data_IF_498642091699
#
_entry.id   IF_498642091699
#
_cell.length_a   1.000
_cell.length_b   1.000
_cell.length_c   1.000
_cell.angle_alpha   90.00
_cell.angle_beta   90.00
_cell.angle_gamma   90.00
#
_symmetry.space_group_name_H-M   'P 1'
#
loop_
_entity.id
_entity.type
_entity.pdbx_description
1 polymer ?
#
# COMPACT_ATOMS: atom_id res chain seq x y z
N UNK A 1 -19.74 10.78 15.54
CA UNK A 1 -18.69 11.43 14.91
C UNK A 1 -18.88 12.00 13.56
N UNK A 2 -18.60 13.38 13.04
CA UNK A 2 -18.85 13.78 11.80
C UNK A 2 -17.50 13.77 10.97
N UNK A 3 -17.75 13.16 9.94
CA UNK A 3 -16.18 12.93 9.79
C UNK A 3 -15.77 14.52 9.06
N UNK A 4 -14.39 14.44 9.22
CA UNK A 4 -13.41 15.90 8.91
C UNK A 4 -13.58 16.59 7.29
N UNK A 5 -13.79 18.10 7.58
CA UNK A 5 -13.76 18.15 6.47
C UNK A 5 -12.27 18.71 6.12
N UNK A 6 -12.00 18.44 4.69
CA UNK A 6 -10.92 19.15 3.94
C UNK A 6 -10.86 19.98 2.51
N UNK A 7 -11.15 21.06 2.83
CA UNK A 7 -10.71 22.04 1.74
C UNK A 7 -10.45 22.89 0.51
N UNK A 8 -9.66 22.24 -0.24
CA UNK A 8 -8.69 22.38 -1.22
C UNK A 8 -9.47 23.27 -2.18
N UNK A 9 -8.19 24.55 -2.34
CA UNK A 9 -8.76 25.50 -3.25
C UNK A 9 -7.56 25.50 -4.16
N UNK A 10 -7.90 25.65 -5.07
CA UNK A 10 -6.64 25.82 -6.60
C UNK A 10 -7.29 26.77 -7.14
N UNK A 11 -6.62 27.28 -7.80
CA UNK A 11 -6.69 28.98 -8.66
C UNK A 11 -7.51 28.34 -10.13
N UNK A 12 -8.22 28.77 -10.48
CA UNK A 12 -8.89 28.71 -12.11
C UNK A 12 -7.35 28.21 -13.34
N UNK A 13 -6.68 29.14 -13.19
CA UNK A 13 -4.80 29.10 -13.72
C UNK A 13 -4.74 27.87 -13.71
N UNK A 14 -4.22 27.23 -12.05
CA UNK A 14 -3.35 26.00 -11.80
C UNK A 14 -4.51 24.58 -12.04
N UNK A 15 -6.24 25.02 -11.83
CA UNK A 15 -6.91 23.98 -12.50
C UNK A 15 -6.47 23.96 -13.93
N UNK A 16 -6.92 24.79 -14.98
CA UNK A 16 -6.20 24.32 -16.27
C UNK A 16 -5.25 23.68 -16.50
N UNK A 17 -4.01 23.81 -15.53
CA UNK A 17 -2.75 23.36 -16.18
C UNK A 17 -2.82 21.76 -15.32
N UNK A 18 -3.44 21.71 -14.52
CA UNK A 18 -3.66 20.06 -14.03
C UNK A 18 -5.06 19.36 -15.17
N UNK A 19 -5.62 19.85 -15.55
CA UNK A 19 -6.41 19.61 -16.77
C UNK A 19 -6.03 19.41 -17.68
N UNK A 20 -4.86 19.95 -18.54
CA UNK A 20 -4.02 20.15 -19.47
C UNK A 20 -3.25 18.57 -19.95
N UNK A 21 -2.89 17.69 -19.05
CA UNK A 21 -2.50 17.39 -19.00
C UNK A 21 -2.15 16.18 -17.79
N UNK A 22 -3.19 15.30 -17.60
CA UNK A 22 -3.72 14.27 -16.67
C UNK A 22 -2.45 13.48 -15.74
N UNK A 23 -1.45 13.05 -17.10
CA UNK A 23 -0.79 11.92 -16.76
C UNK A 23 0.76 12.85 -16.32
N UNK A 24 0.44 14.31 -16.39
CA UNK A 24 1.55 15.11 -16.02
C UNK A 24 1.95 14.85 -14.67
N UNK A 25 3.29 14.70 -14.03
CA UNK A 25 3.76 14.43 -12.71
C UNK A 25 4.06 16.02 -11.75
N UNK A 26 3.61 17.14 -12.73
CA UNK A 26 3.94 18.55 -12.30
C UNK A 26 2.66 18.52 -11.37
N UNK A 27 3.07 19.13 -10.06
CA UNK A 27 2.41 20.40 -9.01
C UNK A 27 1.95 21.38 -8.95
N UNK A 28 1.07 21.72 -8.75
CA UNK A 28 0.73 23.20 -9.06
C UNK A 28 0.05 24.28 -7.55
N UNK A 29 0.25 25.01 -7.35
CA UNK A 29 0.26 25.99 -5.99
C UNK A 29 -1.00 25.90 -5.78
N UNK A 30 -1.62 25.48 -4.73
CA UNK A 30 -2.70 25.20 -3.73
C UNK A 30 -2.90 25.67 -2.35
N UNK A 31 -4.27 26.28 -1.80
CA UNK A 31 -4.03 26.23 -0.52
C UNK A 31 -5.51 24.96 -0.14
N UNK A 32 -4.77 24.31 1.17
CA UNK A 32 -5.59 23.71 1.65
C UNK A 32 -6.25 24.44 2.93
N UNK A 33 -7.61 24.20 3.61
CA UNK A 33 -7.94 24.22 4.84
C UNK A 33 -8.27 23.32 5.78
N UNK A 34 -8.30 23.19 6.76
CA UNK A 34 -8.03 21.77 7.71
C UNK A 34 -8.48 22.68 9.11
N UNK A 35 -9.88 22.49 9.54
CA UNK A 35 -10.20 22.83 11.17
C UNK A 35 -9.62 24.15 11.22
N UNK A 36 -10.30 24.98 10.41
CA UNK A 36 -10.45 26.66 10.59
C UNK A 36 -8.84 26.99 9.80
N UNK A 37 -8.10 25.92 9.51
CA UNK A 37 -6.44 27.07 9.41
C UNK A 37 -6.19 26.37 7.95
N UNK A 38 -6.06 27.68 7.30
CA UNK A 38 -5.48 27.74 5.42
C UNK A 38 -4.24 27.80 5.52
N UNK A 39 -3.41 26.69 4.69
CA UNK A 39 -1.82 26.87 4.67
C UNK A 39 -1.66 26.40 3.13
N UNK A 40 -0.51 27.25 2.42
CA UNK A 40 -0.30 27.25 1.28
C UNK A 40 0.29 25.49 0.98
N UNK A 41 -0.08 24.67 -0.03
CA UNK A 41 0.41 23.87 -0.23
C UNK A 41 0.39 23.40 -1.98
N UNK A 42 1.03 22.45 -2.49
CA UNK A 42 1.40 21.82 -3.61
C UNK A 42 0.48 20.57 -4.19
N UNK A 43 -0.82 20.58 -5.17
CA UNK A 43 -1.17 19.54 -5.37
C UNK A 43 -0.79 19.14 -6.92
N UNK A 44 -1.48 17.91 -6.59
CA UNK A 44 -1.43 17.03 -8.08
C UNK A 44 -2.59 15.56 -8.15
N UNK A 45 -2.61 15.51 -9.72
CA UNK A 45 -3.88 14.03 -9.57
C UNK A 45 -2.70 13.21 -9.00
N UNK A 46 -3.28 11.72 -8.91
CA UNK A 46 -2.03 11.19 -8.26
C UNK A 46 -3.06 9.79 -9.07
N UNK A 47 -2.29 8.70 -9.08
CA UNK A 47 -2.04 7.06 -9.23
C UNK A 47 -1.64 6.72 -10.91
N UNK A 48 -2.09 6.02 -11.36
CA UNK A 48 -2.14 5.64 -12.69
C UNK A 48 -3.06 5.85 -13.31
N UNK A 49 -4.17 4.35 -14.05
CA UNK A 49 -4.89 4.98 -14.72
C UNK A 49 -6.51 5.62 -13.88
N UNK A 50 -6.55 5.53 -12.41
CA UNK A 50 -7.33 6.51 -11.81
C UNK A 50 -7.29 7.73 -12.16
N UNK A 51 -6.05 8.60 -12.93
CA UNK A 51 -6.13 10.07 -12.87
C UNK A 51 -7.16 10.17 -13.91
N UNK A 52 -7.67 9.86 -15.02
CA UNK A 52 -8.96 9.34 -15.76
C UNK A 52 -10.46 9.44 -15.34
N UNK A 53 -10.30 8.67 -13.68
CA UNK A 53 -12.20 8.69 -13.26
C UNK A 53 -12.59 10.19 -13.40
N UNK A 54 -13.83 10.22 -13.29
CA UNK A 54 -14.40 11.23 -13.14
C UNK A 54 -14.31 11.95 -11.54
N UNK A 55 -14.38 11.11 -10.51
CA UNK A 55 -13.66 11.14 -9.33
C UNK A 55 -12.66 10.80 -9.07
N UNK A 56 -11.66 11.47 -9.21
CA UNK A 56 -10.46 12.12 -8.91
C UNK A 56 -9.49 11.84 -7.61
N UNK A 57 -8.55 11.91 -7.59
CA UNK A 57 -7.98 11.62 -6.32
C UNK A 57 -6.66 12.36 -6.56
N UNK A 58 -6.10 13.39 -5.50
CA UNK A 58 -5.30 14.14 -5.44
C UNK A 58 -4.11 13.47 -4.11
N UNK A 59 -2.81 14.03 -4.61
CA UNK A 59 -1.84 14.29 -3.79
C UNK A 59 -1.27 15.42 -3.50
N UNK A 60 -1.20 15.83 -2.23
CA UNK A 60 -0.94 17.09 -1.56
C UNK A 60 0.22 17.06 -0.69
N UNK A 61 1.27 18.17 -1.36
CA UNK A 61 2.09 18.34 -0.28
C UNK A 61 2.56 19.96 0.46
N UNK A 62 2.73 19.31 1.81
CA UNK A 62 2.98 20.75 2.54
C UNK A 62 4.84 20.29 3.37
N UNK A 63 5.72 21.16 3.23
CA UNK A 63 6.75 21.15 3.80
C UNK A 63 7.65 19.61 3.84
N UNK A 64 8.17 19.24 2.38
CA UNK A 64 7.84 18.09 2.59
C UNK A 64 7.46 16.71 2.94
N UNK A 65 6.22 16.78 3.28
CA UNK A 65 4.78 15.73 3.57
C UNK A 65 4.08 15.77 2.44
N UNK A 66 3.72 14.57 2.10
CA UNK A 66 3.00 13.93 1.31
C UNK A 66 1.20 13.96 2.53
N UNK A 67 0.38 14.19 1.45
CA UNK A 67 -1.25 13.28 1.92
C UNK A 67 -1.48 13.10 0.96
N UNK A 68 -1.86 11.96 0.59
CA UNK A 68 -2.65 11.37 -0.36
C UNK A 68 -4.47 11.38 -0.08
N UNK A 69 -5.00 12.27 -0.89
CA UNK A 69 -6.66 11.88 -1.09
C UNK A 69 -6.89 11.43 -2.18
N UNK A 70 -6.83 9.33 -1.60
CA UNK A 70 -7.98 8.84 -2.70
C UNK A 70 -9.52 8.49 -2.68
N UNK A 71 -9.75 8.50 -3.75
CA UNK A 71 -11.31 8.81 -4.26
C UNK A 71 -11.76 7.15 -4.19
N UNK A 72 -10.85 6.12 -4.05
CA UNK A 72 -11.21 4.92 -3.62
C UNK A 72 -12.30 4.09 -4.78
N UNK A 73 -12.15 4.82 -5.66
CA UNK A 73 -13.54 4.93 -6.79
C UNK A 73 -13.85 3.44 -7.69
N UNK A 74 -13.03 2.21 -7.53
CA UNK A 74 -12.65 0.97 -7.50
C UNK A 74 -13.37 0.13 -6.23
N UNK A 75 -12.97 0.74 -5.16
CA UNK A 75 -13.73 0.10 -4.31
C UNK A 75 -15.40 0.08 -3.70
N UNK A 76 -15.64 -0.61 -3.78
CA UNK A 76 -17.33 -0.34 -3.50
C UNK A 76 -17.38 -0.11 -2.39
N UNK A 77 -16.29 -0.63 -1.40
CA UNK A 77 -16.34 -0.56 0.38
C UNK A 77 -16.15 1.24 0.68
N UNK A 78 -14.91 1.77 0.06
CA UNK A 78 -14.01 2.51 0.52
C UNK A 78 -13.42 2.32 1.75
N UNK A 79 -13.14 1.21 1.86
CA UNK A 79 -12.46 0.64 3.13
C UNK A 79 -11.17 -0.41 3.01
N UNK A 80 -11.20 -1.18 1.70
CA UNK A 80 -10.00 -2.05 1.86
C UNK A 80 -8.62 -1.70 2.47
N UNK A 81 -8.18 -0.36 1.38
CA UNK A 81 -6.83 0.00 1.39
C UNK A 81 -7.08 0.35 3.10
N UNK A 82 -7.66 1.47 3.16
CA UNK A 82 -7.52 1.77 5.25
C UNK A 82 -7.86 0.31 5.87
N UNK A 83 -8.70 -0.77 5.77
CA UNK A 83 -8.38 -2.34 6.57
C UNK A 83 -7.00 -2.77 5.98
N UNK A 84 -6.57 -2.88 5.01
CA UNK A 84 -5.09 -3.43 4.92
C UNK A 84 -4.19 -2.37 5.54
N UNK A 85 -4.21 -0.94 5.80
CA UNK A 85 -3.63 -0.31 6.47
C UNK A 85 -3.17 -0.55 8.09
N UNK A 86 -4.99 -1.18 8.57
CA UNK A 86 -4.99 -0.68 9.97
C UNK A 86 -4.66 -2.63 10.48
N UNK A 87 -4.41 -3.67 9.09
CA UNK A 87 -3.94 -4.98 9.31
C UNK A 87 -2.80 -5.23 9.48
N UNK A 88 -1.77 -4.07 8.66
CA UNK A 88 -0.23 -4.31 8.81
C UNK A 88 0.43 -4.06 10.10
N UNK A 89 -0.31 -2.97 10.49
CA UNK A 89 0.64 -2.93 11.79
C UNK A 89 0.44 -4.02 13.29
N UNK A 90 -0.76 -5.02 13.12
CA UNK A 90 -1.02 -6.05 13.90
C UNK A 90 -0.26 -7.13 13.66
N UNK A 91 -0.02 -7.19 12.58
CA UNK A 91 1.06 -8.24 12.43
C UNK A 91 2.62 -7.40 12.57
N UNK A 92 3.24 -6.59 12.73
CA UNK A 92 4.18 -5.98 13.08
C UNK A 92 4.84 -5.53 11.80
N UNK A 93 4.37 -4.82 11.13
CA UNK A 93 4.52 -4.08 9.66
C UNK A 93 3.87 -2.95 9.87
N UNK A 94 5.08 -1.80 10.20
CA UNK A 94 4.64 -0.21 9.78
C UNK A 94 3.63 -0.08 8.96
N UNK A 95 2.53 0.43 8.61
CA UNK A 95 1.67 0.99 7.36
C UNK A 95 1.59 2.30 7.66
N UNK A 96 0.97 3.08 6.40
CA UNK A 96 0.29 4.74 6.49
C UNK A 96 -0.60 4.42 7.69
N UNK A 97 -0.91 5.78 8.23
CA UNK A 97 -2.26 6.24 9.22
C UNK A 97 -3.17 6.50 7.96
N UNK A 98 -4.66 6.38 7.41
CA UNK A 98 -5.73 6.53 6.73
C UNK A 98 -6.92 7.24 7.79
N UNK A 99 -7.51 7.81 7.09
CA UNK A 99 -8.55 8.72 7.59
C UNK A 99 -9.65 9.26 6.61
N UNK A 100 -10.98 8.65 6.58
CA UNK A 100 -12.40 8.76 5.70
C UNK A 100 -12.09 10.79 6.44
N UNK A 101 -12.98 11.36 5.26
CA UNK A 101 -12.50 12.46 5.06
C UNK A 101 -13.61 13.19 3.93
N UNK A 102 -14.46 14.14 4.26
CA UNK A 102 -15.05 14.95 3.08
C UNK A 102 -14.23 15.96 2.43
N UNK A 103 -14.11 15.73 1.21
CA UNK A 103 -13.40 16.61 0.14
C UNK A 103 -14.19 17.74 -0.50
N UNK A 104 -13.68 18.35 -0.12
CA UNK A 104 -14.61 19.81 -1.05
C UNK A 104 -13.39 20.84 -1.76
N UNK A 105 -13.15 20.86 -3.21
CA UNK A 105 -12.49 21.18 -3.68
C UNK A 105 -13.52 22.67 -4.55
N UNK A 106 -12.67 23.90 -4.80
CA UNK A 106 -13.20 25.08 -5.04
C UNK A 106 -14.68 25.31 -4.64
N UNK A 107 -15.19 24.82 -3.40
CA UNK A 107 -16.56 24.97 -2.92
C UNK A 107 -17.50 23.69 -3.01
N UNK A 108 -16.93 22.64 -3.86
CA UNK A 108 -17.49 21.96 -4.80
C UNK A 108 -17.24 20.68 -3.63
N UNK A 109 -18.53 20.50 -3.01
CA UNK A 109 -18.48 18.97 -2.25
C UNK A 109 -18.06 17.74 -3.47
N UNK A 110 -17.26 17.10 -3.06
CA UNK A 110 -16.55 15.49 -3.77
C UNK A 110 -17.32 14.71 -3.16
N UNK A 111 -17.48 14.34 -1.99
CA UNK A 111 -17.98 13.58 -1.26
C UNK A 111 -16.81 12.88 -0.49
N UNK A 112 -16.77 11.15 0.08
CA UNK A 112 -16.07 10.73 0.52
C UNK A 112 -15.16 10.68 0.34
N UNK A 113 -13.77 10.90 0.75
CA UNK A 113 -12.45 10.22 0.17
C UNK A 113 -11.22 9.69 1.53
N UNK A 114 -10.54 8.96 1.28
CA UNK A 114 -9.50 8.51 2.23
C UNK A 114 -8.51 9.41 1.84
N UNK A 115 -8.10 9.85 3.19
CA UNK A 115 -6.59 10.24 3.76
C UNK A 115 -5.41 9.47 3.92
N UNK A 116 -4.71 9.45 3.19
CA UNK A 116 -3.56 8.36 3.57
C UNK A 116 -2.23 9.40 3.53
N UNK A 117 -1.71 8.97 5.07
CA UNK A 117 -0.13 9.52 5.02
C UNK A 117 1.13 9.00 4.25
N UNK A 118 1.37 9.99 3.43
CA UNK A 118 2.57 9.35 2.66
C UNK A 118 3.62 8.98 3.55
N UNK A 119 4.91 7.97 3.07
CA UNK A 119 5.70 7.36 3.87
C UNK A 119 7.03 8.48 3.56
N UNK A 120 7.01 9.53 4.31
CA UNK A 120 8.34 10.00 4.25
C UNK A 120 8.53 10.47 5.56
N UNK A 121 9.69 11.22 5.87
CA UNK A 121 10.94 11.58 6.65
C UNK A 121 9.81 11.87 8.14
N UNK A 122 8.39 12.36 8.43
CA UNK A 122 7.58 12.52 9.19
C UNK A 122 7.02 10.99 9.44
N UNK A 123 7.03 10.40 8.21
CA UNK A 123 6.05 8.74 8.72
C UNK A 123 7.06 8.14 10.07
N UNK A 124 8.23 8.18 9.71
CA UNK A 124 9.44 7.50 10.45
C UNK A 124 9.57 8.15 11.35
N UNK A 125 9.65 9.89 11.69
CA UNK A 125 9.98 10.38 13.01
C UNK A 125 8.76 10.32 13.93
N UNK A 126 7.12 10.29 13.20
CA UNK A 126 5.74 10.13 14.44
C UNK A 126 5.94 8.73 14.85
N UNK A 127 6.88 7.59 14.52
CA UNK A 127 6.83 6.20 14.87
C UNK A 127 8.00 6.04 15.84
N UNK A 128 9.14 7.01 15.69
CA UNK A 128 10.34 7.08 16.51
C UNK A 128 11.21 5.57 15.63
N UNK A 129 11.04 5.57 14.25
CA UNK A 129 11.40 4.85 13.46
C UNK A 129 12.99 5.70 12.86
N UNK A 130 13.85 5.22 12.67
CA UNK A 130 14.94 5.52 12.27
C UNK A 130 15.09 5.15 10.68
N UNK A 131 15.17 5.75 9.63
CA UNK A 131 15.34 5.72 8.58
C UNK A 131 16.69 6.58 7.83
N UNK A 132 17.62 5.59 7.20
CA UNK A 132 18.40 6.12 6.24
C UNK A 132 18.36 6.54 4.78
N UNK A 133 17.56 5.82 4.43
CA UNK A 133 17.02 5.88 2.73
C UNK A 133 15.28 5.36 2.41
N UNK A 134 14.40 5.25 1.77
CA UNK A 134 13.61 5.00 1.35
C UNK A 134 13.59 5.31 -0.18
N UNK A 135 13.01 3.84 -0.68
CA UNK A 135 12.51 3.88 -2.38
C UNK A 135 11.49 3.46 -2.49
N UNK A 136 10.10 3.80 -3.10
CA UNK A 136 8.58 3.50 -3.70
C UNK A 136 8.61 2.76 -5.11
N UNK A 137 8.26 1.54 -4.83
CA UNK A 137 8.04 0.69 -5.69
C UNK A 137 6.90 1.32 -6.59
N UNK A 138 7.36 2.19 -7.54
CA UNK A 138 6.47 2.28 -8.74
C UNK A 138 5.67 1.80 -9.89
N UNK A 139 6.42 0.78 -10.20
CA UNK A 139 5.68 -0.33 -11.33
C UNK A 139 6.73 -2.05 -11.17
N UNK A 140 6.26 -2.59 -11.50
CA UNK A 140 6.29 -4.04 -12.03
C UNK A 140 7.71 -4.20 -12.08
N UNK A 141 8.16 -3.27 -12.20
CA UNK A 141 9.87 -3.38 -12.57
C UNK A 141 10.75 -3.99 -11.54
N UNK A 142 9.93 -3.26 -9.98
CA UNK A 142 10.59 -3.35 -8.57
C UNK A 142 10.24 -5.14 -8.28
N UNK A 143 10.97 -5.56 -8.60
CA UNK A 143 10.76 -6.80 -8.56
C UNK A 143 11.66 -7.93 -8.01
N UNK A 144 12.76 -6.97 -7.87
CA UNK A 144 13.83 -7.73 -7.03
C UNK A 144 14.72 -8.57 -8.07
N UNK A 145 14.63 -8.65 -9.63
CA UNK A 145 15.04 -9.62 -10.44
C UNK A 145 15.74 -8.85 -11.30
N UNK A 146 16.90 -9.57 -11.67
CA UNK A 146 17.87 -8.84 -13.03
C UNK A 146 17.25 -8.48 -14.23
N UNK A 147 16.47 -9.06 -14.76
CA UNK A 147 15.86 -9.64 -15.62
C UNK A 147 14.24 -8.66 -15.93
N UNK A 148 13.90 -8.06 -16.99
CA UNK A 148 12.87 -7.35 -16.62
C UNK A 148 11.25 -8.49 -17.41
N UNK A 149 10.82 -8.81 -16.46
CA UNK A 149 9.24 -10.01 -16.63
C UNK A 149 8.57 -9.60 -18.27
N UNK A 150 8.96 -8.31 -18.55
CA UNK A 150 7.90 -7.76 -19.56
C UNK A 150 8.59 -8.51 -21.46
N UNK A 151 10.20 -7.99 -20.80
CA UNK A 151 11.36 -8.35 -22.65
C UNK A 151 12.49 -9.62 -21.98
N UNK A 152 11.87 -10.13 -20.91
CA UNK A 152 13.15 -11.21 -20.71
C UNK A 152 14.25 -10.90 -20.89
N UNK A 153 14.78 -9.35 -20.87
CA UNK A 153 16.42 -9.01 -21.00
C UNK A 153 16.64 -8.43 -19.80
N UNK A 154 17.63 -8.50 -19.63
CA UNK A 154 18.93 -8.04 -18.63
C UNK A 154 18.26 -6.57 -18.56
N UNK A 155 18.12 -5.82 -17.03
CA UNK A 155 17.46 -4.27 -16.93
C UNK A 155 18.58 -3.42 -17.25
N UNK A 156 18.68 -2.38 -18.03
CA UNK A 156 19.31 -1.34 -17.45
C UNK A 156 19.84 -0.50 -16.33
N UNK A 157 18.92 -1.38 -15.44
CA UNK A 157 19.41 -0.76 -14.19
C UNK A 157 18.41 -1.54 -13.00
N UNK A 158 19.50 -2.40 -12.35
CA UNK A 158 18.74 -3.09 -11.55
C UNK A 158 17.62 -2.24 -10.38
N UNK A 159 17.70 -0.78 -10.28
CA UNK A 159 17.24 0.24 -9.68
C UNK A 159 15.49 0.89 -10.68
N UNK A 160 15.20 -0.14 -11.71
CA UNK A 160 14.49 0.12 -12.43
C UNK A 160 12.96 -0.18 -11.56
N UNK A 161 12.06 0.92 -12.01
CA UNK A 161 10.24 0.45 -11.29
C UNK A 161 10.90 1.27 -9.49
N UNK A 162 11.88 1.57 -9.33
CA UNK A 162 12.37 2.47 -7.91
C UNK A 162 12.45 3.76 -7.89
N UNK A 163 11.76 4.43 -7.06
CA UNK A 163 11.71 5.95 -7.04
C UNK A 163 12.18 6.17 -5.86
N UNK A 164 13.74 6.92 -5.57
CA UNK A 164 14.19 7.15 -4.19
C UNK A 164 13.53 8.65 -3.63
N UNK A 165 13.08 8.12 -2.64
CA UNK A 165 12.46 9.64 -2.23
C UNK A 165 13.54 10.81 -1.38
N UNK A 166 14.49 9.83 -0.40
CA UNK A 166 15.49 10.35 0.40
C UNK A 166 16.70 9.46 0.30
N UNK A 167 17.78 9.84 0.99
CA UNK A 167 19.16 8.83 1.24
C UNK A 167 20.41 9.57 0.33
N UNK A 168 21.47 9.32 0.91
CA UNK A 168 22.50 9.33 0.39
C UNK A 168 22.56 8.62 -1.58
N UNK A 169 23.51 9.16 -1.84
CA UNK A 169 23.93 8.67 -3.18
C UNK A 169 24.23 6.95 -3.27
N UNK A 170 24.71 7.02 -2.00
CA UNK A 170 25.56 5.60 -1.73
C UNK A 170 24.29 4.48 -1.36
N UNK A 171 23.26 5.10 -0.82
CA UNK A 171 21.61 4.46 -0.33
C UNK A 171 21.47 3.35 -1.40
N UNK A 172 21.10 4.03 -2.95
CA UNK A 172 21.25 3.67 -3.99
C UNK A 172 22.08 2.28 -4.18
N UNK A 173 23.02 2.72 -3.93
CA UNK A 173 24.27 1.24 -4.60
C UNK A 173 24.00 0.13 -3.49
N UNK A 174 23.78 0.36 -2.37
CA UNK A 174 23.29 -0.60 -1.67
C UNK A 174 22.10 -1.59 -1.86
N UNK A 175 20.98 -0.62 -2.09
CA UNK A 175 19.81 -1.39 -2.87
C UNK A 175 20.25 -2.42 -3.88
N UNK A 176 21.02 -1.78 -4.85
CA UNK A 176 21.45 -2.36 -6.38
C UNK A 176 22.36 -3.55 -5.66
N UNK A 177 23.30 -3.58 -4.87
CA UNK A 177 24.51 -4.75 -4.29
C UNK A 177 23.64 -5.70 -3.42
N UNK A 178 22.28 -5.44 -2.94
CA UNK A 178 20.91 -6.62 -2.51
C UNK A 178 20.61 -7.28 -3.56
N UNK A 179 20.12 -6.49 -4.35
CA UNK A 179 19.66 -6.92 -5.55
C UNK A 179 20.41 -8.17 -6.26
N UNK A 180 22.00 -7.67 -6.81
CA UNK A 180 22.60 -8.22 -6.83
C UNK A 180 23.36 -9.57 -6.28
N UNK A 181 23.39 -9.14 -5.16
CA UNK A 181 23.75 -10.25 -4.22
C UNK A 181 23.16 -11.40 -3.65
N UNK A 182 21.55 -11.39 -3.95
CA UNK A 182 20.64 -12.26 -4.00
C UNK A 182 20.53 -13.34 -5.19
N UNK A 183 21.12 -12.85 -6.09
CA UNK A 183 21.80 -13.87 -7.35
C UNK A 183 22.70 -14.63 -7.04
N UNK A 184 23.65 -13.88 -6.67
CA UNK A 184 25.27 -14.14 -6.93
C UNK A 184 25.42 -15.19 -5.64
N UNK A 185 24.66 -15.23 -4.11
CA UNK A 185 24.94 -16.07 -3.18
C UNK A 185 23.54 -17.34 -2.61
N UNK A 186 24.32 -18.51 -2.59
CA UNK A 186 23.51 -19.67 -2.86
C UNK A 186 23.75 -20.61 -1.27
N UNK A 187 23.03 -21.38 -1.03
CA UNK A 187 23.55 -22.22 -0.11
C UNK A 187 23.27 -21.32 1.20
N UNK A 188 24.40 -21.91 2.41
CA UNK A 188 24.24 -21.47 3.53
C UNK A 188 25.02 -19.75 3.56
N UNK A 189 25.99 -19.43 2.67
CA UNK A 189 26.20 -17.95 2.24
C UNK A 189 25.20 -17.05 1.93
N UNK A 190 23.90 -17.97 1.02
CA UNK A 190 23.02 -16.97 0.36
C UNK A 190 21.97 -16.39 1.46
N UNK A 191 21.56 -17.42 2.41
CA UNK A 191 21.09 -16.91 3.80
C UNK A 191 21.65 -16.00 4.40
N UNK A 192 23.31 -16.53 4.81
CA UNK A 192 23.75 -15.46 5.51
C UNK A 192 23.95 -14.04 5.10
N UNK A 193 23.98 -13.91 3.96
CA UNK A 193 24.49 -12.78 2.83
C UNK A 193 22.77 -11.74 3.16
N UNK A 194 21.57 -12.62 2.30
CA UNK A 194 20.46 -12.05 3.08
C UNK A 194 20.02 -11.08 4.34
N UNK A 195 20.35 -12.39 5.36
CA UNK A 195 20.83 -12.04 6.93
C UNK A 195 21.16 -10.89 7.69
N UNK A 196 22.06 -10.29 6.51
CA UNK A 196 23.35 -9.44 6.80
C UNK A 196 22.57 -7.89 6.76
N UNK A 197 21.96 -8.39 5.09
CA UNK A 197 21.56 -7.30 4.47
C UNK A 197 19.75 -6.83 4.76
N UNK A 198 19.37 -7.74 4.87
CA UNK A 198 17.70 -7.61 5.43
C UNK A 198 17.16 -7.80 6.44
N UNK A 199 16.14 -7.25 7.16
CA UNK A 199 15.28 -8.09 7.64
C UNK A 199 14.31 -8.97 8.03
N UNK A 200 14.81 -10.20 7.80
CA UNK A 200 13.78 -11.12 7.41
C UNK A 200 12.60 -11.31 8.04
N UNK A 201 12.44 -11.09 9.20
CA UNK A 201 10.88 -11.02 10.20
C UNK A 201 10.22 -9.95 8.87
N UNK A 202 11.12 -8.76 9.31
CA UNK A 202 9.84 -8.02 8.54
C UNK A 202 9.28 -8.20 7.18
N UNK A 203 10.35 -8.61 6.38
CA UNK A 203 9.93 -9.40 5.04
C UNK A 203 8.85 -10.43 4.93
N UNK A 204 9.05 -11.30 6.09
CA UNK A 204 8.08 -12.43 6.19
C UNK A 204 6.79 -11.99 6.32
N UNK A 205 6.38 -10.71 7.51
CA UNK A 205 5.65 -10.38 8.04
C UNK A 205 4.84 -9.58 6.87
N UNK A 206 5.67 -8.65 6.43
CA UNK A 206 4.85 -8.18 5.20
C UNK A 206 4.30 -8.77 3.51
N UNK A 207 5.20 -9.83 3.77
CA UNK A 207 4.54 -10.67 2.84
C UNK A 207 3.10 -11.97 3.47
N UNK A 208 3.13 -12.23 4.20
CA UNK A 208 2.25 -12.43 5.24
C UNK A 208 0.94 -11.60 5.20
N UNK A 209 1.40 -10.30 5.34
CA UNK A 209 0.52 -9.50 5.06
C UNK A 209 -0.40 -9.23 3.36
N UNK A 210 0.57 -9.01 2.24
CA UNK A 210 0.45 -9.26 1.21
C UNK A 210 -0.78 -10.14 0.74
N UNK A 211 -0.23 -11.68 1.15
CA UNK A 211 -0.80 -12.55 1.02
C UNK A 211 -2.42 -12.93 1.55
N UNK A 212 -2.57 -12.25 2.92
CA UNK A 212 -3.46 -12.34 3.56
C UNK A 212 -4.34 -11.50 3.37
N UNK A 213 -3.65 -10.31 2.59
CA UNK A 213 -4.89 -9.46 2.39
C UNK A 213 -5.21 -9.75 0.84
N UNK A 214 -4.84 -10.45 0.43
CA UNK A 214 -4.83 -11.19 -0.95
C UNK A 214 -3.99 -9.70 -2.69
N UNK A 215 -3.63 -8.96 -1.75
CA UNK A 215 -2.99 -8.32 -2.97
C UNK A 215 -2.45 -8.60 -3.95
N UNK A 216 -2.75 -8.47 -5.14
CA UNK A 216 -2.27 -9.81 -6.36
C UNK A 216 -0.91 -8.77 -7.08
N UNK A 217 -0.94 -7.15 -6.91
CA UNK A 217 0.00 -6.68 -7.35
C UNK A 217 1.01 -6.48 -6.86
N UNK A 218 0.48 -6.70 -4.96
CA UNK A 218 1.44 -6.28 -4.03
C UNK A 218 2.66 -6.68 -3.59
N UNK A 219 3.51 -7.86 -4.69
CA UNK A 219 4.63 -8.20 -4.63
C UNK A 219 5.81 -7.61 -5.89
N UNK A 220 5.33 -6.59 -6.57
CA UNK A 220 6.04 -6.35 -7.70
C UNK A 220 6.35 -4.86 -7.98
N UNK A 221 5.13 -4.18 -7.08
CA UNK A 221 4.30 -2.56 -6.85
C UNK A 221 3.95 -2.99 -5.33
N UNK A 222 3.41 -1.58 -5.31
CA UNK A 222 2.91 -1.58 -4.03
C UNK A 222 3.24 -1.94 -2.50
N UNK A 223 4.73 -1.36 -2.72
CA UNK A 223 5.32 -1.47 -1.53
C UNK A 223 6.64 -0.41 -1.41
N UNK A 224 6.97 -0.01 -0.56
CA UNK A 224 8.12 0.90 -0.20
C UNK A 224 9.59 -0.01 0.71
N UNK A 225 10.67 0.57 0.20
CA UNK A 225 12.09 -0.47 1.02
C UNK A 225 12.49 0.83 1.68
N UNK A 226 12.85 0.74 2.74
CA UNK A 226 13.29 1.33 3.46
C UNK A 226 14.68 0.88 4.52
N UNK A 227 15.46 1.61 4.40
CA UNK A 227 17.15 0.72 5.29
C UNK A 227 16.80 1.90 6.61
N UNK A 228 16.85 0.67 7.73
CA UNK A 228 16.58 0.98 9.05
C UNK A 228 17.76 2.04 9.68
N UNK A 229 17.90 2.98 10.01
CA UNK A 229 18.95 3.47 10.85
C UNK A 229 19.95 2.89 11.68
N UNK A 230 19.42 1.91 12.83
CA UNK A 230 19.60 1.31 13.78
C UNK A 230 20.35 -0.28 13.79
N UNK A 231 19.88 -1.24 12.75
CA UNK A 231 20.12 -2.77 12.30
C UNK A 231 20.41 -2.25 11.04
N UNK A 232 20.83 -1.36 10.10
CA UNK A 232 21.22 -0.95 8.92
C UNK A 232 20.55 -1.89 7.68
N UNK A 233 19.59 -2.60 8.50
CA UNK A 233 18.84 -3.91 7.10
C UNK A 233 17.98 -2.79 6.37
N UNK A 234 17.28 -3.15 5.21
CA UNK A 234 16.62 -3.41 4.15
C UNK A 234 14.74 -4.04 4.76
N UNK A 235 13.89 -2.91 4.93
CA UNK A 235 12.51 -3.47 5.96
C UNK A 235 11.37 -2.98 4.66
N UNK A 236 10.58 -3.67 4.76
CA UNK A 236 8.96 -3.07 3.92
C UNK A 236 8.08 -2.37 4.79
N UNK A 237 7.27 -1.67 3.89
CA UNK A 237 6.27 -0.93 4.14
C UNK A 237 5.31 -1.10 2.94
N UNK A 238 3.94 -1.28 3.42
CA UNK A 238 2.62 -1.81 2.26
C UNK A 238 2.23 -0.18 1.62
N UNK A 239 1.52 -0.31 0.19
CA UNK A 239 1.39 0.95 -0.31
C UNK A 239 0.05 0.15 -1.23
N UNK A 240 -0.50 1.64 -1.80
CA UNK A 240 -2.24 0.44 -2.14
C UNK A 240 -2.71 -0.77 -1.91
N UNK A 241 -3.48 -0.56 -1.02
CA UNK A 241 -4.37 -1.57 -0.72
C UNK A 241 -5.90 -1.95 -1.26
N UNK A 242 -6.27 -0.97 -2.07
CA UNK A 242 -7.33 -1.44 -2.38
C UNK A 242 -7.88 -2.47 -3.43
N UNK A 243 -6.87 -2.99 -4.07
CA UNK A 243 -7.37 -4.46 -4.67
C UNK A 243 -7.33 -5.23 -3.97
N UNK A 244 -7.93 -5.43 -2.40
CA UNK A 244 -7.92 -6.64 -1.73
C UNK A 244 -9.32 -7.57 -0.68
N UNK A 245 -9.17 -8.33 -0.08
CA UNK A 245 -10.26 -8.43 0.28
C UNK A 245 -11.59 -9.09 -0.56
N UNK A 246 -11.32 -10.02 -1.59
CA UNK A 246 -12.37 -10.88 -2.05
C UNK A 246 -12.36 -9.75 -3.40
N UNK A 247 -11.65 -8.82 -4.00
CA UNK A 247 -11.31 -8.09 -4.80
C UNK A 247 -10.39 -7.65 -5.97
N UNK A 248 -10.62 -7.45 -7.11
CA UNK A 248 -9.09 -6.91 -7.59
C UNK A 248 -9.25 -4.69 -7.35
N UNK A 249 -7.99 -4.81 -8.10
CA UNK A 249 -7.76 -3.45 -8.33
C UNK A 249 -8.80 -2.57 -9.20
N UNK A 250 -9.89 -2.85 -9.83
CA UNK A 250 -10.96 -2.72 -10.78
C UNK A 250 -11.86 -2.59 -10.07
N UNK A 251 -12.31 -3.28 -8.73
CA UNK A 251 -13.43 -3.69 -8.09
C UNK A 251 -14.07 -4.71 -8.45
N UNK A 252 -13.94 -5.55 -9.26
CA UNK A 252 -14.24 -6.95 -9.72
C UNK A 252 -13.91 -8.16 -8.23
N UNK A 253 -15.37 -8.46 -8.35
CA UNK A 253 -15.04 -9.98 -7.16
C UNK A 253 -13.76 -11.06 -8.00
N UNK A 254 -13.09 -12.15 -6.95
CA UNK A 254 -12.77 -12.62 -6.83
C UNK A 254 -12.41 -13.66 -6.12
N UNK A 255 -11.55 -14.71 -6.71
CA UNK A 255 -11.46 -15.95 -5.61
C UNK A 255 -10.70 -15.47 -4.42
N UNK A 256 -10.84 -16.34 -3.23
CA UNK A 256 -9.89 -16.03 -2.38
C UNK A 256 -8.65 -17.00 -2.29
N UNK A 257 -8.65 -17.41 -3.23
CA UNK A 257 -6.94 -18.18 -3.53
C UNK A 257 -6.11 -17.66 -4.94
N UNK A 258 -6.92 -16.03 -5.71
CA UNK A 258 -6.29 -15.18 -6.37
C UNK A 258 -4.46 -15.50 -5.86
N UNK A 259 -4.44 -15.17 -5.00
CA UNK A 259 -2.76 -14.96 -4.37
C UNK A 259 -2.30 -16.54 -3.98
N UNK A 260 -1.10 -16.95 -4.18
CA UNK A 260 -0.63 -18.49 -3.33
C UNK A 260 -0.43 -18.01 -2.30
N UNK A 261 -0.57 -18.68 -1.66
CA UNK A 261 0.39 -19.28 -0.33
C UNK A 261 1.65 -18.60 0.13
N UNK A 262 2.78 -19.02 -0.96
CA UNK A 262 3.78 -18.89 -1.14
C UNK A 262 4.00 -17.37 -1.43
N UNK A 263 3.34 -16.65 -2.21
CA UNK A 263 3.45 -15.37 -2.41
C UNK A 263 3.96 -15.28 -3.98
N UNK A 264 4.70 -14.19 -4.56
CA UNK A 264 5.49 -14.37 -5.87
C UNK A 264 7.05 -13.30 -5.37
N UNK A 265 7.50 -12.73 -6.73
CA UNK A 265 8.61 -11.90 -7.14
C UNK A 265 9.88 -13.45 -6.80
N UNK A 266 11.21 -12.45 -7.16
CA UNK A 266 12.16 -13.28 -7.29
C UNK A 266 12.92 -13.49 -5.86
N UNK A 267 12.71 -12.34 -4.98
CA UNK A 267 13.33 -12.37 -3.75
C UNK A 267 12.17 -13.43 -2.52
N UNK A 268 11.04 -13.35 -2.64
CA UNK A 268 9.58 -14.62 -1.72
C UNK A 268 10.73 -15.74 -2.66
N UNK A 269 10.43 -16.15 -3.78
CA UNK A 269 11.07 -17.50 -4.32
C UNK A 269 12.39 -18.16 -3.54
N UNK A 270 13.46 -16.59 -3.54
CA UNK A 270 14.35 -17.01 -3.07
C UNK A 270 14.93 -17.21 -1.68
N UNK A 271 13.94 -16.24 -0.67
CA UNK A 271 13.57 -16.84 0.78
C UNK A 271 13.31 -17.93 1.08
N UNK A 272 12.01 -18.15 0.53
CA UNK A 272 10.84 -19.84 0.81
C UNK A 272 12.09 -20.86 0.13
N UNK A 273 13.10 -20.82 -0.63
CA UNK A 273 13.78 -21.72 -0.63
C UNK A 273 14.66 -22.72 0.11
N UNK A 274 15.18 -21.63 1.37
CA UNK A 274 15.64 -21.67 3.10
C UNK A 274 15.24 -22.44 3.94
N UNK A 275 15.04 -23.86 4.51
CA UNK A 275 14.11 -24.21 5.19
C UNK A 275 13.92 -23.78 6.43
N UNK A 276 14.98 -23.08 7.05
CA UNK A 276 14.71 -21.86 8.09
C UNK A 276 13.54 -20.49 8.14
N UNK A 277 13.72 -20.10 6.75
CA UNK A 277 12.77 -19.00 6.74
C UNK A 277 11.54 -19.22 6.21
N UNK A 278 10.79 -20.54 5.70
CA UNK A 278 10.22 -21.35 5.41
C UNK A 278 9.09 -21.53 6.95
N UNK A 279 10.34 -22.40 7.39
CA UNK A 279 9.69 -22.75 8.92
C UNK A 279 9.17 -21.15 9.56
N UNK A 280 9.97 -20.33 9.58
CA UNK A 280 9.46 -18.95 10.45
C UNK A 280 8.35 -18.25 9.58
N UNK A 281 8.25 -18.67 8.48
CA UNK A 281 7.06 -17.72 7.23
C UNK A 281 5.55 -19.00 7.92
N UNK A 282 5.70 -19.96 7.81
CA UNK A 282 4.49 -21.04 8.50
C UNK A 282 4.61 -20.71 9.92
N UNK A 283 5.50 -20.28 10.90
CA UNK A 283 4.99 -19.94 12.12
C UNK A 283 4.36 -17.85 12.38
N UNK A 284 4.50 -17.26 11.13
CA UNK A 284 4.16 -16.31 11.59
C UNK A 284 2.40 -16.03 10.65
N UNK A 285 2.31 -16.88 9.62
CA UNK A 285 1.19 -16.84 9.38
C UNK A 285 0.15 -17.82 10.41
N UNK A 286 0.95 -19.16 10.83
CA UNK A 286 -0.03 -19.44 11.93
C UNK A 286 -0.50 -18.38 12.72
N UNK A 287 0.35 -17.70 13.68
CA UNK A 287 0.01 -16.63 14.56
C UNK A 287 -1.05 -15.24 13.98
N UNK A 288 -0.78 -15.28 12.90
CA UNK A 288 -1.43 -14.49 12.16
C UNK A 288 -3.62 -14.87 12.01
N UNK A 289 -3.65 -16.71 11.82
CA UNK A 289 -4.54 -16.77 11.71
C UNK A 289 -5.31 -17.36 13.00
N UNK A 290 -4.47 -17.50 14.22
CA UNK A 290 -4.65 -17.49 15.45
C UNK A 290 -5.15 -16.44 16.24
N UNK A 291 -4.26 -15.11 15.51
CA UNK A 291 -5.14 -13.78 16.57
C UNK A 291 -5.76 -12.78 15.25
N UNK A 292 -4.47 -11.79 14.28
CA UNK A 292 -5.00 -10.66 14.19
C UNK A 292 -6.20 -10.95 12.73
N UNK A 293 -5.86 -12.08 11.99
CA UNK A 293 -6.70 -12.48 10.92
C UNK A 293 -7.90 -13.25 11.05
N UNK A 294 -8.61 -12.76 11.56
CA UNK A 294 -9.81 -13.37 12.29
C UNK A 294 -11.02 -12.67 11.97
N UNK A 295 -12.66 -13.20 11.88
CA UNK A 295 -13.08 -12.06 11.97
C UNK A 295 -13.58 -11.44 13.17
N UNK A 296 -13.32 -11.85 14.34
CA UNK A 296 -13.68 -11.01 15.82
C UNK A 296 -12.65 -10.15 15.91
N UNK A 297 -11.16 -10.21 15.37
CA UNK A 297 -10.91 -9.10 15.04
C UNK A 297 -10.90 -8.24 13.98
N UNK A 298 -11.00 -8.13 12.99
CA UNK A 298 -10.79 -7.67 11.63
C UNK A 298 -12.73 -7.03 11.39
N UNK A 299 -13.77 -7.50 11.77
CA UNK A 299 -14.78 -7.33 11.37
C UNK A 299 -15.67 -5.94 12.46
N UNK A 300 -15.08 -5.94 13.42
CA UNK A 300 -15.25 -4.90 13.92
C UNK A 300 -14.52 -3.43 13.54
N UNK A 301 -13.28 -3.22 13.04
CA UNK A 301 -13.04 -2.16 12.13
C UNK A 301 -13.60 -1.73 11.39
N UNK A 302 -13.97 -3.40 10.07
CA UNK A 302 -15.37 -2.80 9.21
C UNK A 302 -16.12 -2.25 9.27
N UNK A 303 -17.17 -2.69 10.24
CA UNK A 303 -18.23 -2.56 10.45
C UNK A 303 -18.03 -1.00 11.36
N UNK A 304 -17.11 -0.41 11.86
CA UNK A 304 -16.89 0.88 12.39
C UNK A 304 -16.28 1.99 11.56
N UNK A 305 -16.12 1.49 10.64
CA UNK A 305 -15.14 2.26 9.20
C UNK A 305 -16.82 2.52 8.22
N UNK A 306 -17.62 1.26 7.95
CA UNK A 306 -18.81 1.34 7.34
C UNK A 306 -19.83 2.13 8.06
N UNK A 307 -20.18 2.31 9.01
CA UNK A 307 -20.64 2.90 9.87
C UNK A 307 -20.04 4.51 9.84
N UNK A 308 -19.49 4.74 9.80
CA UNK A 308 -18.90 6.14 10.08
C UNK A 308 -18.95 6.78 8.83
N UNK A 309 -19.16 6.16 7.83
CA UNK A 309 -19.34 6.63 6.72
C UNK A 309 -20.71 6.31 5.27
N UNK A 310 -21.19 5.62 6.51
CA UNK A 310 -22.39 5.15 5.74
C UNK A 310 -23.63 5.79 5.25
N UNK A 311 -24.01 6.99 6.01
CA UNK A 311 -24.53 8.14 5.61
C UNK A 311 -24.34 9.31 4.75
N UNK A 312 -22.98 9.62 4.54
CA UNK A 312 -22.02 10.47 3.56
C UNK A 312 -22.29 9.89 2.14
N UNK A 313 -22.21 8.27 1.92
CA UNK A 313 -21.87 7.29 0.66
C UNK A 313 -23.13 7.95 -0.01
N UNK A 314 -24.59 7.04 1.31
CA UNK A 314 -25.77 7.49 0.56
C UNK A 314 -26.23 8.67 -0.36
N UNK A 315 -25.40 9.87 0.27
CA UNK A 315 -25.69 11.06 -0.33
C UNK A 315 -24.63 11.48 -1.27
N UNK A 316 -23.71 10.63 -1.62
CA UNK A 316 -22.44 10.84 -2.23
C UNK A 316 -22.78 10.26 -3.96
N UNK A 317 -23.15 11.43 -4.37
CA UNK A 317 -23.36 10.86 -6.23
C UNK A 317 -22.21 10.59 -7.22
N UNK A 318 -21.14 11.11 -6.63
CA UNK A 318 -19.92 10.70 -7.57
C UNK A 318 -19.07 9.54 -7.75
N UNK A 319 -19.92 8.46 -6.95
CA UNK A 319 -19.11 6.91 -6.60
C UNK A 319 -19.90 6.50 -8.14
N UNK A 320 -18.99 5.23 -7.98
CA UNK A 320 -19.42 3.99 -9.78
C UNK A 320 -19.96 3.31 -8.72
N UNK A 321 -20.39 3.00 -7.55
CA UNK A 321 -21.19 1.67 -6.72
C UNK A 321 -22.04 2.60 -6.28
N UNK A 322 -23.53 1.79 -6.20
CA UNK A 322 -24.78 1.71 -5.56
C UNK A 322 -24.37 2.43 -4.03
N UNK A 323 -24.68 2.87 -3.42
CA UNK A 323 -25.33 2.65 -1.91
C UNK A 323 -25.63 1.20 -1.31
N UNK A 324 -26.39 0.40 -1.58
CA UNK A 324 -26.35 -0.85 -1.69
C UNK A 324 -25.18 -2.23 -1.68
N UNK A 325 -24.68 -1.69 -3.28
CA UNK A 325 -23.64 -2.35 -3.51
C UNK A 325 -22.22 -2.08 -2.17
N UNK A 326 -22.05 -0.86 -1.41
CA UNK A 326 -21.42 -0.39 -0.31
C UNK A 326 -22.22 -1.74 0.82
N UNK A 327 -23.24 -1.81 1.29
CA UNK A 327 -24.34 -2.23 2.68
C UNK A 327 -23.67 -3.68 2.14
N UNK A 328 -23.64 -4.41 0.64
CA UNK A 328 -23.35 -5.69 1.04
C UNK A 328 -21.79 -5.99 0.86
N UNK A 329 -20.65 -5.12 1.55
CA UNK A 329 -19.54 -4.92 1.36
C UNK A 329 -18.78 -5.86 2.42
N UNK A 330 -19.15 -5.27 3.66
CA UNK A 330 -18.88 -6.37 4.86
C UNK A 330 -18.84 -7.65 5.29
N UNK A 331 -20.29 -8.05 3.72
CA UNK A 331 -20.35 -9.37 4.08
C UNK A 331 -19.23 -10.52 3.31
N UNK A 332 -18.90 -9.59 2.06
CA UNK A 332 -17.70 -10.13 0.86
C UNK A 332 -16.27 -10.34 1.91
N UNK A 333 -15.87 -9.05 2.67
CA UNK A 333 -14.82 -9.07 3.09
C UNK A 333 -14.76 -10.16 4.22
N UNK A 334 -16.05 -10.76 5.05
CA UNK A 334 -16.38 -11.37 5.68
C UNK A 334 -16.14 -12.88 5.48
N UNK A 335 -16.53 -13.16 4.14
CA UNK A 335 -16.51 -14.75 3.42
C UNK A 335 -15.22 -14.93 3.11
N UNK A 336 -14.10 -13.42 2.82
CA UNK A 336 -12.55 -13.96 2.04
C UNK A 336 -12.40 -13.97 3.39
N UNK A 337 -12.54 -13.40 4.38
CA UNK A 337 -11.46 -13.64 5.46
C UNK A 337 -11.48 -15.43 6.01
N UNK A 338 -13.10 -15.60 5.87
CA UNK A 338 -13.38 -17.47 6.37
C UNK A 338 -12.56 -18.40 5.10
N UNK A 339 -12.60 -18.20 3.84
CA UNK A 339 -12.39 -18.64 2.76
C UNK A 339 -10.83 -18.76 2.84
N UNK A 340 -10.24 -17.51 2.95
CA UNK A 340 -8.57 -17.32 3.16
C UNK A 340 -7.68 -18.16 4.19
N UNK A 341 -8.44 -18.14 5.37
CA UNK A 341 -8.31 -18.59 6.46
C UNK A 341 -8.32 -20.11 6.13
N UNK A 342 -9.58 -20.56 5.66
CA UNK A 342 -9.71 -22.06 5.37
C UNK A 342 -7.91 -22.67 4.24
N UNK A 343 -7.97 -21.91 3.14
CA UNK A 343 -7.00 -21.81 2.06
C UNK A 343 -5.76 -21.96 2.80
N UNK A 344 -5.39 -21.08 3.76
CA UNK A 344 -4.02 -20.67 3.79
C UNK A 344 -3.85 -21.85 5.07
N UNK A 345 -4.58 -22.31 6.57
CA UNK A 345 -4.39 -23.54 6.93
C UNK A 345 -4.40 -24.94 6.49
N UNK A 346 -4.95 -24.79 4.69
CA UNK A 346 -4.65 -25.99 4.29
C UNK A 346 -3.44 -26.26 3.16
N UNK A 347 -2.41 -24.76 3.13
CA UNK A 347 -1.18 -25.05 2.82
C UNK A 347 -0.17 -24.85 3.83
N UNK A 348 -0.45 -24.73 4.98
CA UNK A 348 0.49 -24.99 5.60
C UNK A 348 1.25 -25.82 5.77
N UNK A 349 0.46 -26.95 5.61
CA UNK A 349 1.28 -28.14 5.58
C UNK A 349 2.05 -28.35 4.36
N UNK A 350 2.19 -27.90 3.40
CA UNK A 350 2.99 -27.99 2.12
C UNK A 350 3.87 -27.01 2.18
N UNK A 351 4.32 -25.89 3.18
CA UNK A 351 4.97 -24.57 3.41
C UNK A 351 6.13 -24.92 4.74
#
# INVERSE_FOLDING_TARGET
MPLPIRTLIISESASRELERNLWNDNYVPAKMRTNGRTVDVSVRYRGGHTRGYPKRSYEVVRKNQAFHYNAEFDDPSVVRNALSFAFFPMIGVPAPRTKHVLLVVNGQPLGVYLEIEGVEKLFFRRRKIGALSLFYAVNNRADFDLFSSESNRLKSSLLAGYEHRFGESYELSKLRSFIKGIHMHRGSQGEAFIRSCMDVDNYLRWLAGAVLTGNYDGFEQNYAIYRSRSTRKLRMIPWDYEGTWGRNCYGKLVESDLVKVAGYNFLTRKLLSYPSFRKQYKTILQKALNGPFTESKLMPIVDRMSDQISSYIREDRTRKWSYRDFLNEPRVIRNYIRERRAIVRAELKHL
#
